data_IF_559979845935
#
_entry.id   IF_559979845935
#
_cell.length_a   1.000
_cell.length_b   1.000
_cell.length_c   1.000
_cell.angle_alpha   90.00
_cell.angle_beta   90.00
_cell.angle_gamma   90.00
#
_symmetry.space_group_name_H-M   'P 1'
#
loop_
_entity.id
_entity.type
_entity.pdbx_description
1 polymer ?
#
# COMPACT_ATOMS: atom_id res chain seq x y z
N UNK A 1 52.92 -0.87 -36.84
CA UNK A 1 51.72 -2.51 -37.00
C UNK A 1 50.87 -2.43 -35.19
N UNK A 2 49.56 -2.11 -35.92
CA UNK A 2 49.12 -1.43 -34.78
C UNK A 2 48.96 -3.10 -34.06
N UNK A 3 48.77 -2.92 -32.51
CA UNK A 3 47.97 -3.17 -31.61
C UNK A 3 47.06 -4.46 -31.82
N UNK A 4 47.31 -5.20 -30.54
CA UNK A 4 46.39 -6.54 -30.33
C UNK A 4 45.96 -6.38 -29.00
N UNK A 5 45.23 -5.92 -28.84
CA UNK A 5 44.41 -5.54 -27.51
C UNK A 5 43.60 -7.06 -26.97
N UNK A 6 43.77 -8.19 -26.29
CA UNK A 6 42.87 -8.86 -25.76
C UNK A 6 42.40 -8.62 -24.60
N UNK A 7 41.03 -8.64 -25.32
CA UNK A 7 39.54 -8.19 -24.72
C UNK A 7 39.27 -9.23 -23.80
N UNK A 8 39.36 -8.82 -22.51
CA UNK A 8 38.79 -9.75 -21.13
C UNK A 8 37.27 -10.08 -20.99
N UNK A 9 36.61 -10.50 -21.60
CA UNK A 9 35.30 -10.65 -21.83
C UNK A 9 34.97 -11.11 -20.14
N UNK A 10 34.88 -10.07 -19.20
CA UNK A 10 34.56 -10.37 -17.76
C UNK A 10 32.85 -10.51 -18.00
N UNK A 11 32.65 -11.80 -17.75
CA UNK A 11 30.91 -12.00 -18.15
C UNK A 11 30.54 -11.27 -17.06
N UNK A 12 29.84 -10.26 -16.46
CA UNK A 12 28.91 -9.56 -15.48
C UNK A 12 28.15 -10.52 -15.10
N UNK A 13 27.97 -11.42 -13.81
CA UNK A 13 27.75 -12.16 -13.06
C UNK A 13 26.47 -12.08 -12.46
N UNK A 14 24.99 -12.17 -12.77
CA UNK A 14 24.35 -11.85 -11.30
C UNK A 14 23.85 -10.34 -11.13
N UNK A 15 22.31 -9.66 -11.94
CA UNK A 15 21.41 -8.67 -11.56
C UNK A 15 21.62 -9.37 -9.86
N UNK A 16 21.54 -8.12 -9.26
CA UNK A 16 21.53 -7.52 -8.12
C UNK A 16 20.57 -8.45 -7.04
N UNK A 17 20.65 -9.36 -6.44
CA UNK A 17 19.88 -9.70 -5.12
C UNK A 17 19.37 -8.55 -4.43
N UNK A 18 18.05 -7.86 -5.09
CA UNK A 18 16.98 -7.17 -4.00
C UNK A 18 17.22 -7.73 -3.35
N UNK A 19 17.85 -7.42 -2.08
CA UNK A 19 17.10 -8.05 -0.31
C UNK A 19 15.71 -7.73 -0.50
N UNK A 20 14.63 -9.21 -0.48
CA UNK A 20 13.49 -9.29 -0.59
C UNK A 20 12.98 -8.21 0.54
N UNK A 21 12.41 -6.78 0.60
CA UNK A 21 12.00 -6.45 1.67
C UNK A 21 10.96 -7.31 2.37
N UNK A 22 11.03 -7.68 3.36
CA UNK A 22 10.17 -8.78 3.82
C UNK A 22 9.55 -7.80 5.05
N UNK A 23 8.30 -7.30 4.18
CA UNK A 23 7.88 -6.79 5.01
C UNK A 23 6.93 -7.63 6.23
N UNK A 24 6.56 -7.11 7.93
CA UNK A 24 6.15 -8.03 8.69
C UNK A 24 4.81 -7.68 8.49
N UNK A 25 3.57 -8.42 9.48
CA UNK A 25 2.35 -7.80 10.16
C UNK A 25 2.82 -6.96 11.39
N UNK A 26 2.34 -6.08 10.96
CA UNK A 26 2.22 -4.99 12.05
C UNK A 26 0.69 -5.13 13.54
N UNK A 27 1.46 -4.76 14.55
CA UNK A 27 0.27 -4.68 15.57
C UNK A 27 0.21 -3.49 15.91
N UNK A 28 -0.69 -3.13 16.89
CA UNK A 28 -1.11 -2.22 18.00
C UNK A 28 0.71 -1.91 18.89
N UNK A 29 0.63 -0.06 18.76
CA UNK A 29 1.95 -0.63 19.41
C UNK A 29 3.14 -0.32 19.49
N UNK A 30 3.71 -0.99 17.87
CA UNK A 30 4.46 -0.73 17.04
C UNK A 30 5.14 0.55 16.53
N UNK A 31 6.77 0.88 16.71
CA UNK A 31 6.67 1.85 16.41
C UNK A 31 6.74 2.07 14.62
N UNK A 32 6.53 3.77 14.48
CA UNK A 32 5.91 4.27 13.59
C UNK A 32 7.05 4.17 12.11
N UNK A 33 7.74 4.11 12.52
CA UNK A 33 9.35 4.03 11.48
C UNK A 33 9.12 2.58 10.71
N UNK A 34 8.43 1.78 11.28
CA UNK A 34 8.08 0.58 10.53
C UNK A 34 7.43 0.46 9.35
N UNK A 35 6.16 1.17 9.23
CA UNK A 35 5.40 2.26 8.07
C UNK A 35 6.47 2.57 6.98
N UNK A 36 7.33 3.18 6.92
CA UNK A 36 8.44 3.52 6.10
C UNK A 36 9.47 2.74 5.95
N UNK A 37 10.09 1.92 7.05
CA UNK A 37 10.97 0.48 6.72
C UNK A 37 10.89 -0.15 6.19
N UNK A 38 9.49 -0.87 5.88
CA UNK A 38 9.24 -1.89 6.08
C UNK A 38 8.13 -2.16 4.66
N UNK A 39 7.40 -1.30 4.09
CA UNK A 39 5.90 -1.08 3.19
C UNK A 39 6.44 0.03 2.30
N UNK A 40 6.79 -0.65 1.26
CA UNK A 40 6.73 0.74 -0.40
C UNK A 40 5.75 1.07 -0.50
N UNK A 41 5.75 2.99 -0.74
CA UNK A 41 4.43 3.37 -0.80
C UNK A 41 4.29 3.01 -2.18
N UNK A 42 2.95 2.62 -2.51
CA UNK A 42 2.38 2.08 -3.99
C UNK A 42 3.48 2.60 -5.03
N UNK A 43 3.91 1.82 -6.12
CA UNK A 43 4.83 2.47 -7.11
C UNK A 43 4.56 4.03 -7.94
N UNK A 44 5.34 4.93 -7.08
CA UNK A 44 5.12 6.40 -8.26
C UNK A 44 3.94 7.21 -8.41
N UNK A 45 2.58 6.95 -7.50
CA UNK A 45 1.19 7.24 -8.12
C UNK A 45 0.67 6.81 -7.19
N UNK A 46 0.36 7.50 -5.79
CA UNK A 46 -1.13 8.48 -5.27
C UNK A 46 -1.14 9.60 -6.27
N UNK A 47 -2.25 9.91 -6.95
CA UNK A 47 -2.59 11.29 -7.54
C UNK A 47 -2.75 12.09 -6.03
N UNK A 48 -1.92 13.44 -6.05
CA UNK A 48 -1.99 14.20 -5.06
C UNK A 48 -3.45 14.37 -5.39
N UNK A 49 -4.68 14.27 -4.67
CA UNK A 49 -5.57 14.43 -4.69
C UNK A 49 -5.91 16.39 -4.46
N UNK A 50 -5.17 16.44 -2.88
CA UNK A 50 -5.30 17.81 -2.50
C UNK A 50 -4.10 17.30 -1.16
N UNK A 51 -4.12 18.28 -0.41
CA UNK A 51 -3.62 18.41 0.81
C UNK A 51 -3.96 17.72 2.03
N UNK A 52 -5.44 16.85 1.77
CA UNK A 52 -6.68 16.72 2.69
C UNK A 52 -6.38 15.15 2.40
N UNK A 53 -5.95 14.34 0.82
CA UNK A 53 -6.03 13.25 0.41
C UNK A 53 -4.96 12.77 -0.70
N UNK A 54 -4.68 11.63 -0.27
CA UNK A 54 -4.00 10.69 -1.67
C UNK A 54 -4.76 9.92 -2.20
N UNK A 55 -5.21 9.67 -3.33
CA UNK A 55 -5.99 8.34 -3.97
C UNK A 55 -4.63 7.30 -4.79
N UNK A 56 -5.22 6.14 -4.70
CA UNK A 56 -4.94 5.47 -5.83
C UNK A 56 -4.83 5.47 -6.91
N UNK A 57 -3.77 5.70 -7.59
CA UNK A 57 -4.27 5.72 -9.50
C UNK A 57 -5.31 4.36 -10.11
N UNK A 58 -6.53 4.73 -11.01
CA UNK A 58 -7.07 3.90 -11.87
C UNK A 58 -6.35 2.31 -12.26
N UNK A 59 -6.48 1.25 -12.17
CA UNK A 59 -5.06 0.47 -12.65
C UNK A 59 -3.83 0.01 -11.75
N UNK A 60 -4.04 0.42 -10.77
CA UNK A 60 -2.50 0.30 -10.09
C UNK A 60 -3.21 -0.80 -9.03
N UNK A 61 -2.30 -1.54 -8.53
CA UNK A 61 -2.35 -2.15 -7.07
C UNK A 61 -0.97 -2.44 -6.61
N UNK A 62 -1.75 -2.53 -5.19
CA UNK A 62 -0.54 -2.57 -3.70
C UNK A 62 -0.71 -3.99 -3.46
N UNK A 63 0.59 -4.57 -3.70
CA UNK A 63 0.64 -5.95 -3.80
C UNK A 63 1.22 -6.03 -1.75
N UNK A 64 1.22 -7.26 -1.83
CA UNK A 64 1.55 -7.52 -0.22
C UNK A 64 3.45 -6.33 -0.57
N UNK A 65 3.08 -5.49 1.01
CA UNK A 65 4.15 -5.05 1.54
C UNK A 65 4.00 -3.75 0.61
N UNK A 66 2.72 -3.16 0.53
CA UNK A 66 2.97 -1.72 -0.49
C UNK A 66 2.12 -1.40 0.74
N UNK A 67 1.55 0.18 0.36
CA UNK A 67 1.10 1.20 1.53
C UNK A 67 0.44 2.57 0.41
N UNK A 68 -1.05 2.73 0.53
CA UNK A 68 -1.50 3.85 0.74
C UNK A 68 -1.02 5.03 1.89
N UNK A 69 -0.78 6.23 2.01
CA UNK A 69 -0.43 7.09 3.14
C UNK A 69 -1.34 8.44 2.46
N UNK A 70 -1.77 8.70 3.62
CA UNK A 70 -2.50 10.40 3.60
C UNK A 70 -1.36 11.50 2.95
N UNK A 71 -2.05 12.53 3.15
CA UNK A 71 -0.60 13.44 2.87
C UNK A 71 -0.08 14.26 4.36
N UNK A 72 -0.94 13.98 5.32
CA UNK A 72 0.11 14.05 6.42
C UNK A 72 1.00 12.87 7.05
N UNK A 73 1.38 11.82 6.55
CA UNK A 73 1.87 10.68 6.59
C UNK A 73 0.62 10.01 8.05
N UNK A 74 0.03 10.40 8.87
CA UNK A 74 -0.60 10.17 10.24
C UNK A 74 -1.44 8.98 10.11
N UNK A 75 -1.79 8.23 8.99
CA UNK A 75 -2.77 7.74 8.23
C UNK A 75 -2.34 6.82 7.07
N UNK A 76 -2.45 5.34 7.21
CA UNK A 76 -2.27 4.50 6.01
C UNK A 76 -2.73 3.14 5.45
N UNK A 77 -3.25 2.87 4.51
CA UNK A 77 -3.69 1.76 4.24
C UNK A 77 -2.40 0.88 3.95
N UNK A 78 -2.16 -0.36 4.39
CA UNK A 78 -1.39 -1.21 4.60
C UNK A 78 -1.76 -2.54 3.75
N UNK A 79 -1.18 -3.07 2.80
CA UNK A 79 -1.44 -4.60 2.31
C UNK A 79 -0.15 -5.71 2.95
N UNK A 80 -0.74 -6.30 4.45
CA UNK A 80 0.17 -6.89 5.26
C UNK A 80 0.47 -8.23 3.95
N UNK A 81 1.78 -8.86 4.72
CA UNK A 81 2.20 -10.15 4.30
C UNK A 81 1.07 -11.16 4.59
N UNK A 82 0.23 -11.19 5.37
CA UNK A 82 -0.78 -12.49 5.65
C UNK A 82 -2.14 -12.15 5.08
N UNK A 83 -2.08 -11.33 4.22
CA UNK A 83 -3.10 -11.10 3.44
C UNK A 83 -4.14 -9.93 3.85
N UNK A 84 -3.76 -9.13 5.25
CA UNK A 84 -4.80 -8.50 5.55
C UNK A 84 -4.46 -7.02 4.78
N UNK A 85 -5.63 -6.52 4.76
CA UNK A 85 -6.01 -4.54 4.15
C UNK A 85 -6.14 -4.51 5.36
N UNK A 86 -5.33 -3.69 6.54
CA UNK A 86 -5.40 -2.67 7.52
C UNK A 86 -5.03 -1.45 7.48
N UNK A 87 -5.38 -0.45 7.91
CA UNK A 87 -5.43 0.94 8.06
C UNK A 87 -4.60 1.62 9.73
N UNK A 88 -3.43 1.81 9.22
CA UNK A 88 -3.25 2.44 10.86
C UNK A 88 -3.44 3.57 10.49
N UNK A 89 -3.31 4.15 11.99
CA UNK A 89 -2.94 5.46 12.52
C UNK A 89 -1.90 5.84 12.88
N UNK A 90 -0.98 6.60 13.10
CA UNK A 90 0.39 7.44 13.93
C UNK A 90 -0.34 7.88 15.16
N UNK A 91 -0.03 8.06 15.99
CA UNK A 91 -0.13 8.12 17.72
C UNK A 91 1.25 8.59 18.28
N UNK A 92 1.31 9.36 18.92
CA UNK A 92 2.81 9.83 19.62
C UNK A 92 2.17 10.39 21.51
N UNK A 93 3.59 9.37 21.88
CA UNK A 93 3.14 9.26 23.64
C UNK A 93 4.64 9.08 23.86
N UNK A 94 5.04 9.23 25.03
CA UNK A 94 6.36 9.37 25.69
C UNK A 94 6.59 7.80 26.02
N UNK A 95 5.64 7.09 26.46
CA UNK A 95 6.10 5.26 27.06
C UNK A 95 5.81 4.67 25.88
N UNK A 96 5.76 5.44 24.49
CA UNK A 96 6.03 4.46 22.78
C UNK A 96 7.29 4.85 21.63
N UNK A 97 7.64 4.09 21.62
CA UNK A 97 8.93 4.52 20.76
C UNK A 97 9.91 5.86 21.22
N UNK A 98 10.10 5.76 22.84
CA UNK A 98 10.73 7.05 23.48
C UNK A 98 9.90 8.61 22.53
N UNK A 99 8.70 8.66 22.71
CA UNK A 99 8.24 9.63 21.89
C UNK A 99 8.44 9.91 20.28
N UNK A 100 9.00 8.84 19.84
CA UNK A 100 8.86 9.00 18.23
C UNK A 100 7.72 8.61 17.43
N UNK A 101 6.79 8.20 18.12
CA UNK A 101 5.39 7.99 17.38
C UNK A 101 5.28 6.17 17.75
N UNK A 102 4.07 5.61 17.56
CA UNK A 102 3.46 4.22 17.54
C UNK A 102 2.65 4.64 16.16
N UNK A 103 2.29 3.21 16.19
CA UNK A 103 0.69 2.65 14.90
C UNK A 103 -0.41 2.26 15.93
N UNK A 104 -1.34 2.77 15.04
CA UNK A 104 -2.47 1.39 16.23
C UNK A 104 -3.40 0.87 14.98
N UNK A 105 -3.47 -0.18 14.15
CA UNK A 105 -4.66 -0.55 13.75
C UNK A 105 -5.85 0.01 13.65
N UNK A 106 -6.76 0.77 12.90
CA UNK A 106 -8.18 1.29 13.12
C UNK A 106 -9.01 0.81 12.61
N UNK A 107 -9.11 0.05 11.02
CA UNK A 107 -10.10 -0.99 10.59
C UNK A 107 -8.64 -2.06 9.82
N UNK A 108 -9.64 -3.02 9.51
CA UNK A 108 -9.61 -4.02 8.93
C UNK A 108 -10.11 -4.72 7.57
N UNK A 109 -9.68 -4.89 7.01
CA UNK A 109 -10.61 -6.07 5.66
C UNK A 109 -10.41 -7.40 6.49
N UNK A 110 -9.95 -7.95 7.17
CA UNK A 110 -10.51 -9.26 7.54
C UNK A 110 -10.01 -10.52 7.24
N UNK A 111 -9.20 -9.93 6.38
CA UNK A 111 -8.57 -11.30 5.30
C UNK A 111 -7.31 -11.87 5.56
N UNK A 112 -6.97 -11.76 6.90
CA UNK A 112 -5.88 -12.78 6.92
C UNK A 112 -6.16 -14.33 7.09
N UNK A 113 -4.67 -14.96 6.69
CA UNK A 113 -4.42 -16.03 6.73
C UNK A 113 -4.38 -16.53 5.23
N UNK A 114 -4.15 -15.65 4.29
CA UNK A 114 -4.30 -16.10 2.59
C UNK A 114 -3.57 -14.66 2.06
N UNK A 115 -1.58 -15.20 2.28
CA UNK A 115 -0.45 -14.23 1.62
C UNK A 115 -0.96 -14.26 -0.41
N UNK A 116 -0.23 -13.25 -0.20
CA UNK A 116 -0.39 -13.15 -1.59
C UNK A 116 -1.34 -11.81 -2.10
N UNK A 117 -2.48 -11.17 -1.13
CA UNK A 117 -3.11 -10.73 -1.33
C UNK A 117 -2.80 -8.96 -1.88
N UNK A 118 -3.48 -8.48 -2.88
CA UNK A 118 -2.97 -7.38 -3.50
C UNK A 118 -4.34 -6.49 -3.45
N UNK A 119 -4.21 -4.97 -2.72
CA UNK A 119 -5.69 -4.08 -2.97
C UNK A 119 -5.48 -3.42 -4.31
N UNK A 120 -6.70 -3.02 -4.87
CA UNK A 120 -6.51 -2.24 -6.22
C UNK A 120 -8.33 -1.52 -5.77
N UNK A 121 -8.72 -0.47 -6.81
CA UNK A 121 -10.06 -0.16 -7.51
C UNK A 121 -9.87 -1.19 -8.72
N UNK A 122 -10.77 -1.61 -9.01
CA UNK A 122 -11.58 -2.66 -10.02
C UNK A 122 -12.97 -2.52 -10.16
N UNK A 123 -13.72 -2.15 -11.78
CA UNK A 123 -14.59 -2.49 -11.50
C UNK A 123 -16.02 -1.37 -10.63
N UNK A 124 -15.04 -0.20 -10.21
CA UNK A 124 -15.85 0.74 -9.58
C UNK A 124 -15.79 0.47 -7.73
N UNK A 125 -14.76 -0.57 -7.56
CA UNK A 125 -14.63 -1.58 -6.34
C UNK A 125 -13.28 -1.23 -6.02
N UNK A 126 -13.44 -1.02 -4.83
CA UNK A 126 -11.98 -1.54 -3.63
C UNK A 126 -12.25 -2.90 -3.08
N UNK A 127 -11.02 -3.82 -4.03
CA UNK A 127 -10.91 -5.28 -3.64
C UNK A 127 -9.48 -5.77 -3.75
N UNK A 128 -9.75 -6.83 -2.68
CA UNK A 128 -8.63 -7.95 -2.76
C UNK A 128 -8.86 -8.90 -3.33
N UNK A 129 -7.41 -8.80 -4.54
CA UNK A 129 -7.00 -10.20 -5.38
C UNK A 129 -5.69 -11.20 -5.16
N UNK A 130 -6.51 -12.53 -5.73
CA UNK A 130 -5.33 -13.11 -4.93
C UNK A 130 -3.61 -12.86 -6.19
N UNK A 131 -4.11 -12.27 -7.27
CA UNK A 131 -2.98 -12.03 -7.74
C UNK A 131 -2.30 -10.14 -8.09
N UNK A 132 -1.36 -9.41 -8.61
CA UNK A 132 -1.09 -8.35 -8.81
C UNK A 132 -2.19 -7.63 -9.68
N UNK A 133 -2.41 -8.53 -10.71
CA UNK A 133 -3.15 -7.77 -11.87
C UNK A 133 -4.89 -8.55 -12.37
N UNK A 134 -5.64 -8.07 -13.36
CA UNK A 134 -7.19 -7.90 -13.39
C UNK A 134 -7.33 -9.65 -13.22
N UNK A 135 -6.23 -10.62 -13.65
CA UNK A 135 -6.68 -11.77 -13.48
C UNK A 135 -6.64 -12.51 -12.40
N UNK A 136 -6.67 -11.96 -11.25
CA UNK A 136 -6.79 -12.87 -9.58
C UNK A 136 -8.14 -12.66 -9.14
N UNK A 137 -8.48 -13.61 -8.70
CA UNK A 137 -9.93 -13.89 -8.09
C UNK A 137 -9.92 -13.07 -6.94
N UNK A 138 -11.31 -12.22 -7.64
CA UNK A 138 -11.74 -10.97 -6.41
C UNK A 138 -11.76 -11.93 -5.03
N UNK A 139 -11.49 -12.13 -4.19
CA UNK A 139 -11.34 -12.20 -2.59
C UNK A 139 -12.35 -11.61 -1.52
N UNK A 140 -12.30 -10.35 -1.48
CA UNK A 140 -12.84 -9.59 -0.79
C UNK A 140 -13.18 -8.12 -1.37
N UNK A 141 -14.41 -7.54 -1.34
CA UNK A 141 -14.39 -6.08 -1.99
C UNK A 141 -15.55 -5.26 -1.58
N UNK A 142 -15.33 -4.11 -1.64
CA UNK A 142 -16.80 -2.94 -1.32
C UNK A 142 -17.96 -3.09 -2.33
N UNK A 143 -19.23 -2.54 -2.25
CA UNK A 143 -19.95 -2.23 -3.34
C UNK A 143 -19.71 -1.27 -4.19
N UNK A 144 -20.12 -2.13 -5.16
CA UNK A 144 -19.39 -1.20 -6.36
C UNK A 144 -20.12 0.31 -6.69
N UNK A 145 -19.28 1.31 -6.92
CA UNK A 145 -19.70 2.70 -7.79
C UNK A 145 -19.50 2.54 -9.01
N UNK A 146 -19.17 3.76 -9.76
CA UNK A 146 -18.91 3.93 -11.75
C UNK A 146 -17.88 2.71 -11.76
N UNK A 147 -17.70 2.44 -13.17
CA UNK A 147 -16.90 1.52 -13.76
C UNK A 147 -15.55 2.35 -14.08
N UNK A 148 -16.01 3.69 -14.55
CA UNK A 148 -15.10 4.61 -14.88
C UNK A 148 -15.00 5.69 -13.86
N UNK A 149 -13.66 6.55 -13.56
CA UNK A 149 -13.41 7.51 -12.75
C UNK A 149 -13.18 6.95 -10.97
N UNK A 150 -14.03 5.62 -10.96
CA UNK A 150 -14.01 5.23 -9.04
C UNK A 150 -12.38 5.55 -8.66
N UNK A 151 -11.83 6.02 -7.32
CA UNK A 151 -10.59 6.09 -6.74
C UNK A 151 -10.75 5.97 -5.65
N UNK A 152 -10.05 4.81 -4.63
CA UNK A 152 -9.85 4.83 -3.59
C UNK A 152 -8.50 5.93 -2.78
N UNK A 153 -9.32 6.72 -2.12
CA UNK A 153 -8.26 7.54 -1.29
C UNK A 153 -8.43 7.61 0.29
N UNK A 154 -6.65 7.58 0.70
CA UNK A 154 -6.45 7.94 2.18
C UNK A 154 -6.62 9.20 3.05
N UNK A 155 -7.56 9.19 3.60
CA UNK A 155 -7.38 10.97 4.17
C UNK A 155 -7.06 11.59 5.34
N UNK A 156 -7.05 12.40 5.48
CA UNK A 156 -6.26 12.77 6.85
C UNK A 156 -7.40 13.28 8.14
N UNK A 157 -8.60 12.62 8.13
CA UNK A 157 -9.40 12.25 9.15
C UNK A 157 -9.22 10.80 9.43
N UNK A 158 -7.90 9.99 8.54
CA UNK A 158 -8.13 8.58 8.84
C UNK A 158 -9.31 7.89 8.11
N UNK A 159 -10.07 8.61 7.28
CA UNK A 159 -11.05 7.77 6.95
C UNK A 159 -10.28 7.21 5.47
N UNK A 160 -10.89 6.05 4.77
CA UNK A 160 -10.75 5.65 3.18
C UNK A 160 -11.71 5.38 2.56
N UNK A 161 -11.84 6.20 1.68
CA UNK A 161 -13.14 6.48 0.83
C UNK A 161 -12.65 6.15 -0.46
N UNK A 162 -13.93 5.23 -0.97
CA UNK A 162 -13.79 5.14 -2.76
C UNK A 162 -14.50 6.53 -2.98
N UNK A 163 -14.42 7.15 -3.72
CA UNK A 163 -14.76 8.31 -4.62
C UNK A 163 -15.65 7.82 -6.15
N UNK A 164 -16.78 8.18 -6.76
CA UNK A 164 -16.80 7.99 -7.53
C UNK A 164 -17.15 9.49 -8.00
N UNK A 165 -16.15 9.90 -9.25
CA UNK A 165 -16.06 11.93 -9.20
C UNK A 165 -15.78 12.52 -7.68
N UNK A 166 -16.94 13.19 -7.29
CA UNK A 166 -16.59 13.69 -6.42
C UNK A 166 -17.57 13.03 -5.25
N UNK A 167 -18.27 12.60 -5.17
CA UNK A 167 -19.32 11.43 -4.63
C UNK A 167 -18.47 10.54 -3.80
N UNK A 168 -18.72 10.24 -2.36
CA UNK A 168 -18.12 9.14 -1.80
C UNK A 168 -19.30 7.87 -2.05
N UNK A 169 -18.64 6.77 -2.32
CA UNK A 169 -19.50 5.70 -2.68
C UNK A 169 -19.39 4.63 -1.69
N UNK A 170 -18.38 4.29 -1.14
CA UNK A 170 -18.01 3.87 0.69
C UNK A 170 -17.14 4.67 1.25
N UNK A 171 -16.92 4.37 2.30
CA UNK A 171 -15.65 4.66 3.46
C UNK A 171 -15.66 4.03 4.70
N UNK A 172 -14.08 3.39 5.13
CA UNK A 172 -14.07 2.60 6.27
C UNK A 172 -14.66 3.06 7.32
N UNK A 173 -15.59 4.48 7.89
CA UNK A 173 -16.20 4.72 8.93
C UNK A 173 -15.23 4.96 10.21
N UNK A 174 -14.34 5.73 10.06
CA UNK A 174 -13.48 6.53 11.27
C UNK A 174 -13.25 7.47 11.05
#
# INVERSE_FOLDING_TARGET
MPSLAVFVVVALSGIQGALAQTCENLGSWQPSWKLNAQYTSTPGYSIKGDSFKNCLQPYYSAPPCAKLSNPAGTSQLLMQPDGNAVIYSVWYATNCNQGRGCVSPIWSSQTWNRPGLSFRVQDGRFVLSTTPDLSGQVVWGTKAGSVAGTQLCMQNDSNLVLYDGATPVWASGN
#
